data_IF_818398921869
#
_entry.id   IF_818398921869
#
_cell.length_a   1.000
_cell.length_b   1.000
_cell.length_c   1.000
_cell.angle_alpha   90.00
_cell.angle_beta   90.00
_cell.angle_gamma   90.00
#
_symmetry.space_group_name_H-M   'P 1'
#
loop_
_entity.id
_entity.type
_entity.pdbx_description
1 polymer ?
#
# COMPACT_ATOMS: atom_id res chain seq x y z
N UNK A 1 91.63 -43.89 11.20
CA UNK A 1 90.61 -42.96 10.81
C UNK A 1 90.46 -42.95 9.07
N UNK A 2 89.53 -44.24 8.49
CA UNK A 2 89.58 -44.40 7.13
C UNK A 2 89.19 -43.17 6.26
N UNK A 3 89.93 -42.57 4.75
CA UNK A 3 89.68 -41.81 4.45
C UNK A 3 88.53 -41.66 3.80
N UNK A 4 87.60 -42.66 3.40
CA UNK A 4 86.43 -42.90 2.98
C UNK A 4 85.61 -43.01 3.70
N UNK A 5 85.27 -42.80 5.41
CA UNK A 5 84.45 -42.24 6.05
C UNK A 5 84.53 -40.52 6.14
N UNK A 6 85.97 -39.80 5.76
CA UNK A 6 85.69 -38.62 6.09
C UNK A 6 85.16 -37.68 5.13
N UNK A 7 85.32 -38.31 3.67
CA UNK A 7 84.38 -37.48 2.43
C UNK A 7 82.97 -37.96 2.55
N UNK A 8 82.57 -39.00 2.97
CA UNK A 8 80.75 -39.39 3.65
C UNK A 8 80.08 -38.59 4.86
N UNK A 9 81.08 -38.41 5.19
CA UNK A 9 80.77 -37.55 6.75
C UNK A 9 80.86 -35.88 6.28
N UNK A 10 81.58 -34.90 5.42
CA UNK A 10 81.39 -33.86 4.75
C UNK A 10 80.54 -33.50 3.96
N UNK A 11 79.88 -35.15 2.75
CA UNK A 11 79.37 -34.72 2.38
C UNK A 11 77.61 -34.96 2.43
N UNK A 12 77.22 -35.66 3.79
CA UNK A 12 76.66 -35.35 4.42
C UNK A 12 76.48 -33.95 5.41
N UNK A 13 77.26 -33.29 5.83
CA UNK A 13 77.14 -32.04 6.11
C UNK A 13 77.25 -30.94 5.20
N UNK A 14 77.19 -31.15 3.89
CA UNK A 14 77.06 -30.30 2.83
C UNK A 14 75.32 -30.38 2.80
N UNK A 15 74.99 -31.25 2.54
CA UNK A 15 73.41 -31.78 2.34
C UNK A 15 72.83 -31.18 3.53
N UNK A 16 73.01 -31.38 4.63
CA UNK A 16 72.55 -30.93 5.82
C UNK A 16 72.27 -29.07 6.06
N UNK A 17 73.66 -28.75 5.16
CA UNK A 17 73.39 -26.96 5.24
C UNK A 17 72.81 -26.51 4.17
N UNK A 18 72.49 -27.09 3.05
CA UNK A 18 71.71 -27.01 1.88
C UNK A 18 70.04 -27.15 2.45
N UNK A 19 69.44 -28.24 2.57
CA UNK A 19 68.32 -28.73 3.56
C UNK A 19 67.97 -27.57 4.25
N UNK A 20 69.07 -27.14 5.23
CA UNK A 20 68.68 -25.78 6.87
C UNK A 20 68.50 -24.37 5.68
N UNK A 21 69.24 -24.21 4.82
CA UNK A 21 68.93 -23.21 4.05
C UNK A 21 67.67 -23.36 3.16
N UNK A 22 67.21 -23.83 2.41
CA UNK A 22 66.07 -23.91 2.11
C UNK A 22 64.57 -23.88 3.40
N UNK A 23 65.32 -24.60 4.01
CA UNK A 23 63.86 -24.53 4.80
C UNK A 23 63.59 -23.18 5.49
N UNK A 24 65.08 -22.29 5.91
CA UNK A 24 64.97 -20.94 6.19
C UNK A 24 64.20 -20.03 4.85
N UNK A 25 64.55 -20.40 4.43
CA UNK A 25 64.36 -19.57 3.13
C UNK A 25 62.72 -19.53 2.93
N UNK A 26 62.01 -20.95 2.88
CA UNK A 26 60.76 -21.06 2.76
C UNK A 26 59.78 -20.59 4.24
N UNK A 27 60.37 -20.47 5.65
CA UNK A 27 59.82 -20.04 6.59
C UNK A 27 59.88 -18.63 6.59
N UNK A 28 60.71 -17.56 5.65
CA UNK A 28 60.92 -16.78 5.80
C UNK A 28 59.92 -15.82 4.70
N UNK A 29 60.07 -16.42 3.72
CA UNK A 29 59.01 -16.10 2.20
C UNK A 29 57.43 -16.43 3.06
N UNK A 30 57.59 -17.59 3.62
CA UNK A 30 55.60 -18.26 3.91
C UNK A 30 55.43 -16.99 5.22
N UNK A 31 56.19 -16.54 6.00
CA UNK A 31 56.05 -15.62 7.35
C UNK A 31 55.75 -14.39 7.01
N UNK A 32 56.38 -13.54 5.52
CA UNK A 32 56.35 -12.31 4.96
C UNK A 32 55.38 -12.25 4.45
N UNK A 33 54.57 -13.15 3.75
CA UNK A 33 53.67 -13.41 2.68
C UNK A 33 52.42 -13.37 3.42
N UNK A 34 52.69 -14.11 4.14
CA UNK A 34 51.13 -14.16 5.06
C UNK A 34 50.72 -12.72 5.98
N UNK A 35 51.92 -12.22 6.32
CA UNK A 35 51.54 -11.19 7.09
C UNK A 35 50.96 -9.69 6.46
N UNK A 36 51.86 -9.84 5.16
CA UNK A 36 51.57 -8.63 3.94
C UNK A 36 49.81 -9.07 3.37
N UNK A 37 49.65 -9.90 3.12
CA UNK A 37 48.10 -10.31 2.63
C UNK A 37 47.04 -10.00 3.71
N UNK A 38 47.07 -10.74 4.88
CA UNK A 38 46.62 -10.47 6.18
C UNK A 38 46.37 -8.89 6.25
N UNK A 39 47.26 -7.50 6.24
CA UNK A 39 47.81 -6.54 6.40
C UNK A 39 46.47 -5.96 5.45
N UNK A 40 47.05 -5.79 3.92
CA UNK A 40 46.26 -5.70 2.75
C UNK A 40 44.88 -6.19 2.49
N UNK A 41 44.03 -7.40 2.88
CA UNK A 41 43.10 -8.16 3.04
C UNK A 41 42.02 -6.83 4.35
N UNK A 42 42.55 -6.52 5.47
CA UNK A 42 42.15 -5.74 6.62
C UNK A 42 42.43 -4.39 6.20
N UNK A 43 43.04 -4.16 5.32
CA UNK A 43 43.06 -2.14 4.81
C UNK A 43 41.86 -2.40 4.48
N UNK A 44 41.85 -3.29 2.81
CA UNK A 44 40.88 -2.71 1.78
C UNK A 44 39.51 -3.41 2.23
N UNK A 45 39.25 -3.73 3.17
CA UNK A 45 37.71 -4.26 4.08
C UNK A 45 37.25 -3.12 5.24
N UNK A 46 38.45 -2.20 5.13
CA UNK A 46 37.92 -0.75 6.48
C UNK A 46 37.94 0.58 5.46
N UNK A 47 38.55 0.42 4.42
CA UNK A 47 38.05 1.36 3.42
C UNK A 47 36.72 1.60 2.61
N UNK A 48 36.06 0.58 2.49
CA UNK A 48 34.29 0.33 1.97
C UNK A 48 33.92 0.76 3.12
N UNK A 49 33.88 0.34 4.66
CA UNK A 49 33.25 0.43 5.43
C UNK A 49 33.23 2.03 5.98
N UNK A 50 34.76 2.74 6.07
CA UNK A 50 34.67 3.79 6.51
C UNK A 50 33.83 4.23 5.36
N UNK A 51 33.96 4.37 3.99
CA UNK A 51 33.26 5.66 2.81
C UNK A 51 31.91 5.27 2.97
N UNK A 52 31.53 4.10 3.29
CA UNK A 52 30.02 3.37 3.64
C UNK A 52 29.63 4.40 4.59
N UNK A 53 30.29 4.36 5.81
CA UNK A 53 30.20 4.72 6.97
C UNK A 53 29.86 6.19 6.89
N UNK A 54 30.80 6.90 5.83
CA UNK A 54 30.60 8.27 5.74
C UNK A 54 29.86 8.60 4.98
N UNK A 55 29.15 7.96 4.12
CA UNK A 55 28.45 8.16 3.39
C UNK A 55 26.61 7.75 4.12
N UNK A 56 26.23 7.20 4.70
CA UNK A 56 25.65 7.13 5.47
C UNK A 56 25.69 8.16 6.36
N UNK A 57 26.74 8.69 6.85
CA UNK A 57 26.49 9.95 7.83
C UNK A 57 26.30 10.99 7.42
N UNK A 58 26.67 11.10 5.83
CA UNK A 58 26.19 12.43 4.80
C UNK A 58 25.07 12.12 4.69
N UNK A 59 24.31 11.20 4.94
CA UNK A 59 22.85 10.79 4.52
C UNK A 59 21.90 11.08 5.73
N UNK A 60 22.57 11.43 6.70
CA UNK A 60 21.80 11.46 8.15
C UNK A 60 22.62 12.53 9.10
N UNK A 61 23.51 13.37 8.97
CA UNK A 61 23.55 15.02 8.93
C UNK A 61 23.15 15.73 8.40
N UNK A 62 21.95 15.92 8.53
CA UNK A 62 20.76 16.73 8.34
C UNK A 62 19.45 16.66 9.03
N UNK A 63 19.98 16.58 10.45
CA UNK A 63 18.74 17.19 11.60
C UNK A 63 18.53 18.57 11.31
N UNK A 64 17.73 19.06 10.65
CA UNK A 64 17.70 20.60 9.85
C UNK A 64 15.87 20.64 9.79
N UNK A 65 14.85 21.09 10.22
CA UNK A 65 13.65 21.32 10.13
C UNK A 65 12.98 20.64 9.67
N UNK A 66 11.98 20.06 9.91
CA UNK A 66 10.42 19.52 9.78
C UNK A 66 10.45 19.18 8.00
N UNK A 67 10.22 17.58 8.29
CA UNK A 67 9.28 17.02 6.99
C UNK A 67 7.94 16.57 7.18
N UNK A 68 7.45 18.27 6.85
CA UNK A 68 6.30 18.02 6.72
C UNK A 68 6.10 18.33 5.10
N UNK A 69 6.11 17.14 4.01
CA UNK A 69 5.98 17.05 2.61
C UNK A 69 4.99 16.12 2.45
N UNK A 70 3.70 16.89 2.59
CA UNK A 70 2.48 16.66 2.09
C UNK A 70 2.31 16.91 0.41
N UNK A 71 3.05 15.92 -0.48
CA UNK A 71 3.05 16.91 -1.93
C UNK A 71 1.95 16.53 -2.82
N UNK A 72 1.37 18.02 -3.10
CA UNK A 72 0.09 17.78 -3.78
C UNK A 72 0.61 17.41 -5.43
N UNK A 73 -0.38 16.14 -5.53
CA UNK A 73 -0.32 15.36 -6.66
C UNK A 73 -1.59 16.30 -7.27
N UNK A 74 -1.95 17.18 -8.84
CA UNK A 74 -2.78 17.92 -9.23
C UNK A 74 -3.17 17.02 -10.29
N UNK A 75 -4.41 16.35 -10.46
CA UNK A 75 -4.57 15.28 -11.72
C UNK A 75 -6.09 16.30 -12.12
N UNK A 76 -6.00 16.72 -13.69
CA UNK A 76 -6.24 17.51 -14.04
C UNK A 76 -7.35 16.35 -15.36
N UNK A 77 -8.65 17.39 -15.43
CA UNK A 77 -9.57 16.37 -16.48
C UNK A 77 -8.74 15.67 -17.31
N UNK A 78 -8.84 14.94 -17.97
CA UNK A 78 -7.86 13.69 -18.76
C UNK A 78 -6.30 12.89 -18.24
N UNK A 79 -6.43 13.25 -16.92
CA UNK A 79 -5.23 13.19 -16.74
C UNK A 79 -5.41 11.56 -16.09
N UNK A 80 -4.09 11.21 -15.99
CA UNK A 80 -3.85 9.93 -15.23
C UNK A 80 -3.86 9.32 -13.86
N UNK A 81 -4.92 8.72 -13.47
CA UNK A 81 -5.76 8.58 -12.27
C UNK A 81 -4.41 7.69 -11.44
N UNK A 82 -4.36 6.38 -12.95
CA UNK A 82 -3.57 5.39 -11.48
C UNK A 82 -2.45 5.60 -11.92
N UNK A 83 -1.30 6.47 -12.72
CA UNK A 83 -0.15 7.17 -12.50
C UNK A 83 0.23 7.69 -11.18
N UNK A 84 -1.32 8.66 -11.08
CA UNK A 84 -0.81 9.24 -9.49
C UNK A 84 -0.81 8.55 -8.48
N UNK A 85 -2.02 7.37 -8.29
CA UNK A 85 -1.61 6.45 -7.25
C UNK A 85 -0.65 5.73 -7.40
N UNK A 86 0.12 5.47 -8.32
CA UNK A 86 1.05 4.41 -8.23
C UNK A 86 2.56 5.47 -7.75
N UNK A 87 2.86 6.89 -8.14
CA UNK A 87 3.77 7.88 -7.91
C UNK A 87 3.65 8.08 -6.26
N UNK A 88 2.30 8.18 -5.93
CA UNK A 88 2.24 8.90 -4.14
C UNK A 88 2.55 8.00 -3.40
N UNK A 89 3.12 8.84 -2.44
CA UNK A 89 4.13 8.24 -1.34
C UNK A 89 3.27 8.57 -0.14
N UNK A 90 2.71 7.86 0.42
CA UNK A 90 2.34 7.89 2.21
C UNK A 90 2.38 9.44 2.68
N UNK A 91 1.49 10.12 2.78
CA UNK A 91 1.89 11.59 3.53
C UNK A 91 1.15 12.48 2.35
N UNK A 92 1.09 11.65 0.99
CA UNK A 92 0.73 13.01 -0.08
C UNK A 92 -0.92 12.75 -0.48
N UNK A 93 -1.15 14.21 -0.94
CA UNK A 93 -2.73 14.61 -1.32
C UNK A 93 -2.68 14.76 -2.78
N UNK A 94 -3.76 13.60 -3.28
CA UNK A 94 -3.99 13.50 -4.97
C UNK A 94 -5.09 14.25 -5.10
N UNK A 95 -5.05 15.41 -5.43
CA UNK A 95 -6.08 16.92 -6.15
C UNK A 95 -6.80 16.25 -7.38
N UNK A 96 -7.87 15.89 -7.50
CA UNK A 96 -8.35 15.67 -8.64
C UNK A 96 -9.50 17.00 -8.71
N UNK A 97 -9.51 17.23 -10.23
CA UNK A 97 -9.92 18.37 -10.58
C UNK A 97 -11.73 18.23 -10.40
N UNK A 98 -12.08 19.58 -9.62
CA UNK A 98 -13.39 19.48 -8.88
C UNK A 98 -14.48 19.33 -10.59
N UNK A 99 -15.47 18.09 -10.74
CA UNK A 99 -16.18 17.98 -11.34
C UNK A 99 -15.62 17.18 -12.39
N UNK A 100 -14.54 17.22 -12.18
CA UNK A 100 -14.16 16.16 -13.47
C UNK A 100 -14.13 14.35 -13.32
N UNK A 101 -14.28 14.14 -14.99
CA UNK A 101 -14.42 12.65 -14.58
C UNK A 101 -13.18 11.81 -15.05
N UNK A 102 -13.00 10.68 -14.65
CA UNK A 102 -11.93 9.61 -14.46
C UNK A 102 -12.79 8.72 -14.72
N UNK A 103 -12.82 8.10 -16.02
CA UNK A 103 -13.06 6.89 -16.54
C UNK A 103 -12.03 5.73 -16.31
N UNK A 104 -12.16 4.84 -15.69
CA UNK A 104 -11.02 3.37 -15.74
C UNK A 104 -11.92 2.54 -14.47
N UNK A 105 -10.88 1.19 -14.46
CA UNK A 105 -11.19 0.55 -13.29
C UNK A 105 -9.20 0.78 -12.68
N UNK A 106 -9.19 1.40 -11.31
CA UNK A 106 -8.52 1.87 -10.81
C UNK A 106 -7.64 1.33 -9.48
N UNK A 107 -6.86 0.68 -9.35
CA UNK A 107 -5.89 -0.24 -8.26
C UNK A 107 -5.78 0.85 -7.34
N UNK A 108 -5.65 0.29 -6.56
CA UNK A 108 -4.47 1.02 -4.65
C UNK A 108 -3.66 -0.01 -4.65
N UNK A 109 -2.16 0.10 -4.77
CA UNK A 109 -1.12 -0.35 -4.69
C UNK A 109 -0.45 -0.40 -3.23
N UNK A 110 0.04 -1.39 -3.36
CA UNK A 110 0.70 -1.42 -1.75
C UNK A 110 1.57 -0.30 -1.57
N UNK A 111 2.27 0.51 -0.36
CA UNK A 111 2.58 1.73 0.06
C UNK A 111 3.68 0.82 0.86
N UNK A 112 4.72 1.66 1.12
CA UNK A 112 5.66 1.40 2.46
C UNK A 112 5.57 2.77 2.96
N UNK A 113 5.47 2.88 4.49
CA UNK A 113 4.93 3.46 5.52
C UNK A 113 3.25 3.66 5.94
N UNK A 114 3.19 4.59 6.71
CA UNK A 114 2.00 4.68 7.60
C UNK A 114 1.27 6.06 7.80
N UNK A 115 1.39 6.64 6.76
CA UNK A 115 0.83 7.69 6.18
C UNK A 115 0.14 7.93 5.56
N UNK A 116 -1.23 8.55 5.64
CA UNK A 116 -2.44 8.37 4.54
C UNK A 116 -2.12 8.69 3.24
N UNK A 117 -2.24 8.63 2.05
CA UNK A 117 -2.33 9.22 0.99
C UNK A 117 -4.05 9.46 0.31
N UNK A 118 -3.94 10.87 0.89
CA UNK A 118 -5.74 11.26 0.79
C UNK A 118 -5.40 12.09 -0.48
N UNK A 119 -6.97 11.40 -1.50
CA UNK A 119 -7.52 11.36 -2.43
C UNK A 119 -8.75 12.26 -2.38
N UNK A 120 -8.98 13.83 -2.89
CA UNK A 120 -9.66 14.50 -2.96
C UNK A 120 -9.90 15.35 -4.03
N UNK A 121 -11.41 16.18 -4.00
CA UNK A 121 -11.42 17.23 -4.87
C UNK A 121 -10.70 18.31 -4.66
N UNK A 122 -10.25 18.82 -5.77
CA UNK A 122 -9.96 20.36 -5.76
C UNK A 122 -10.24 20.88 -5.69
N UNK A 123 -11.30 21.16 -5.40
CA UNK A 123 -12.83 22.36 -4.73
C UNK A 123 -12.16 22.70 -3.15
N UNK A 124 -12.52 23.90 -3.09
CA UNK A 124 -12.30 24.42 -2.13
C UNK A 124 -12.82 23.71 -0.54
N UNK A 125 -12.60 23.90 0.62
CA UNK A 125 -13.38 22.92 1.54
C UNK A 125 -14.54 23.63 1.63
N UNK A 126 -14.81 25.19 1.69
CA UNK A 126 -16.40 25.40 2.09
C UNK A 126 -17.15 25.46 1.09
N UNK A 127 -17.12 24.51 0.10
CA UNK A 127 -17.87 23.82 -0.95
C UNK A 127 -18.27 22.47 -0.91
N UNK A 128 -17.25 21.84 0.44
CA UNK A 128 -17.65 20.77 1.02
C UNK A 128 -18.59 20.62 2.61
N UNK A 129 -19.33 19.81 2.58
CA UNK A 129 -19.37 19.53 4.00
C UNK A 129 -18.41 19.90 5.23
N UNK A 130 -18.69 20.59 6.09
CA UNK A 130 -17.59 20.48 6.98
C UNK A 130 -16.97 19.32 7.47
N UNK A 131 -15.73 19.00 8.31
CA UNK A 131 -15.05 17.96 8.59
C UNK A 131 -16.31 16.93 9.68
N UNK A 132 -16.69 16.14 9.83
CA UNK A 132 -17.48 14.98 10.38
C UNK A 132 -18.60 16.00 10.09
N UNK A 133 -19.08 16.19 9.19
CA UNK A 133 -20.91 16.83 8.63
C UNK A 133 -20.86 15.61 7.67
N UNK A 134 -22.35 15.39 7.63
CA UNK A 134 -22.64 14.32 6.14
C UNK A 134 -22.77 15.33 4.83
N UNK A 135 -22.42 14.48 3.93
CA UNK A 135 -22.21 15.21 2.82
C UNK A 135 -23.34 15.96 1.98
N UNK A 136 -23.51 17.02 2.21
CA UNK A 136 -24.88 17.46 1.42
C UNK A 136 -25.02 17.39 -0.11
N UNK A 137 -25.61 16.62 -0.93
CA UNK A 137 -25.62 16.10 -2.12
C UNK A 137 -25.99 17.86 -3.14
N UNK A 138 -26.84 18.39 -2.67
CA UNK A 138 -27.45 19.87 -3.60
C UNK A 138 -26.24 20.86 -3.46
N UNK A 139 -25.87 20.64 -2.48
CA UNK A 139 -24.53 21.80 -2.55
C UNK A 139 -22.87 21.32 -3.30
N UNK A 140 -22.32 20.52 -2.89
CA UNK A 140 -21.58 19.62 -3.09
C UNK A 140 -21.13 18.41 -4.28
N UNK A 141 -22.51 18.21 -5.37
CA UNK A 141 -22.38 17.46 -6.32
C UNK A 141 -21.48 17.89 -7.80
N UNK A 142 -21.59 19.02 -7.58
CA UNK A 142 -21.22 19.81 -9.09
C UNK A 142 -19.38 19.89 -8.27
N UNK A 143 -19.00 19.76 -7.46
CA UNK A 143 -17.93 20.10 -7.47
C UNK A 143 -17.21 18.56 -6.90
N UNK A 144 -17.83 17.62 -7.05
CA UNK A 144 -17.08 16.37 -6.96
C UNK A 144 -16.19 15.69 -8.51
N UNK A 145 -15.24 15.09 -8.49
CA UNK A 145 -14.59 14.62 -9.38
C UNK A 145 -15.34 13.00 -8.99
N UNK A 146 -16.07 12.80 -10.41
CA UNK A 146 -16.55 11.51 -10.73
C UNK A 146 -15.55 10.31 -11.28
N UNK A 147 -15.51 9.28 -10.78
CA UNK A 147 -14.68 7.90 -11.22
C UNK A 147 -15.94 7.11 -11.34
N UNK A 148 -14.98 6.45 -12.53
CA UNK A 148 -16.19 6.03 -13.44
C UNK A 148 -15.62 4.50 -13.94
N UNK A 149 -16.50 3.08 -14.25
CA UNK A 149 -16.04 2.23 -14.77
C UNK A 149 -16.45 2.24 -16.26
N UNK A 150 -15.51 1.53 -17.06
CA UNK A 150 -15.98 1.76 -18.62
C UNK A 150 -16.32 0.14 -18.69
N UNK A 151 -16.69 -0.72 -17.65
CA UNK A 151 -16.90 -2.01 -17.85
C UNK A 151 -17.58 -2.47 -16.80
N UNK A 152 -18.29 -3.80 -15.99
CA UNK A 152 -18.89 -4.46 -15.13
C UNK A 152 -17.68 -4.42 -14.18
N UNK A 153 -16.23 -4.45 -14.22
CA UNK A 153 -15.44 -4.13 -12.67
C UNK A 153 -15.58 -2.93 -12.49
N UNK A 154 -14.89 -3.17 -10.51
CA UNK A 154 -14.99 -2.47 -9.89
C UNK A 154 -14.42 -1.01 -10.30
N UNK A 155 -15.33 0.25 -9.98
CA UNK A 155 -13.45 1.59 -10.08
C UNK A 155 -12.84 1.70 -9.24
N UNK A 156 -12.51 1.06 -8.38
CA UNK A 156 -11.60 1.15 -7.08
C UNK A 156 -11.12 -0.24 -7.12
N UNK A 157 -10.56 -0.81 -6.54
CA UNK A 157 -9.88 -2.01 -6.33
C UNK A 157 -8.52 -1.88 -5.27
N UNK A 158 -8.54 -2.58 -3.96
CA UNK A 158 -7.01 -2.57 -2.94
C UNK A 158 -6.75 -3.76 -3.58
N UNK A 159 -5.73 -3.45 -3.90
CA UNK A 159 -4.65 -4.67 -4.20
C UNK A 159 -4.70 -5.10 -2.83
N UNK A 160 -4.13 -6.61 -2.80
CA UNK A 160 -3.43 -7.16 -1.17
C UNK A 160 -2.65 -6.66 -0.55
N UNK A 161 -2.80 -6.35 0.68
CA UNK A 161 -2.01 -5.29 1.25
C UNK A 161 -2.19 -3.91 1.45
N UNK A 162 -2.98 -3.50 0.46
CA UNK A 162 -3.08 -2.11 0.03
C UNK A 162 -3.91 -0.86 1.06
N UNK A 163 -3.05 -0.26 1.68
CA UNK A 163 -3.54 0.13 2.98
C UNK A 163 -3.20 2.06 3.27
N UNK A 164 -3.31 2.69 4.12
CA UNK A 164 -3.57 3.79 4.70
C UNK A 164 -4.07 4.76 3.31
N UNK A 165 -5.09 4.62 2.90
CA UNK A 165 -5.91 5.28 1.32
C UNK A 165 -7.23 5.84 2.19
N UNK A 166 -7.43 7.38 1.86
CA UNK A 166 -8.37 8.34 2.17
C UNK A 166 -8.89 8.66 0.67
N UNK A 167 -10.09 8.51 1.14
CA UNK A 167 -11.05 9.32 -0.12
C UNK A 167 -11.99 10.76 0.38
N UNK A 168 -11.83 11.63 -0.02
CA UNK A 168 -12.53 12.54 0.62
C UNK A 168 -13.54 13.79 -0.38
N UNK A 169 -14.33 14.09 -0.35
CA UNK A 169 -15.76 14.17 -1.45
C UNK A 169 -14.74 13.91 -2.83
N UNK A 170 -15.48 12.63 -3.27
CA UNK A 170 -15.29 12.49 -4.05
C UNK A 170 -16.60 11.17 -4.79
N UNK A 171 -16.96 11.39 -5.94
CA UNK A 171 -18.11 10.77 -6.43
C UNK A 171 -17.96 9.17 -7.12
N UNK A 172 -18.33 8.09 -6.90
CA UNK A 172 -18.18 6.95 -7.58
C UNK A 172 -19.37 6.29 -8.11
N UNK A 173 -19.28 6.07 -9.40
CA UNK A 173 -20.60 5.84 -10.51
C UNK A 173 -20.73 4.44 -10.47
N UNK A 174 -22.04 3.61 -10.93
CA UNK A 174 -22.06 2.54 -11.35
C UNK A 174 -20.89 2.08 -12.08
N UNK A 175 -20.93 0.58 -12.24
CA UNK A 175 -20.17 0.09 -13.29
C UNK A 175 -21.49 -0.44 -14.46
N UNK A 176 -20.84 -0.91 -15.67
CA UNK A 176 -21.52 -1.14 -17.08
C UNK A 176 -22.67 -2.19 -16.55
N UNK A 177 -24.13 -2.10 -16.65
CA UNK A 177 -25.05 -3.08 -16.72
C UNK A 177 -25.47 -3.53 -14.94
N UNK A 178 -24.86 -2.15 -14.12
CA UNK A 178 -24.96 -2.42 -12.64
C UNK A 178 -24.73 -4.05 -11.49
N UNK A 179 -23.77 -3.91 -12.66
CA UNK A 179 -22.75 -5.72 -11.94
C UNK A 179 -22.22 -5.53 -10.90
N UNK A 180 -22.05 -6.28 -9.95
CA UNK A 180 -20.74 -6.21 -9.33
C UNK A 180 -20.63 -5.26 -7.98
N UNK A 181 -19.18 -4.51 -7.79
CA UNK A 181 -19.29 -3.58 -6.79
C UNK A 181 -18.79 -2.12 -7.69
N UNK A 182 -19.24 -1.33 -7.00
CA UNK A 182 -18.35 0.19 -7.42
C UNK A 182 -17.47 0.20 -6.69
N UNK A 183 -17.10 -0.26 -5.37
CA UNK A 183 -15.66 -0.53 -4.95
C UNK A 183 -15.81 -1.84 -4.30
N UNK A 184 -14.32 -2.55 -4.54
CA UNK A 184 -13.66 -3.39 -4.36
C UNK A 184 -12.79 -3.27 -3.11
N UNK A 185 -12.98 -3.78 -2.04
CA UNK A 185 -11.87 -3.77 -0.72
C UNK A 185 -11.82 -5.22 -0.70
N UNK A 186 -11.07 -6.19 -1.03
CA UNK A 186 -10.81 -7.65 -0.53
C UNK A 186 -11.03 -8.61 -1.61
N UNK A 187 -10.53 -9.39 -1.98
CA UNK A 187 -11.17 -10.15 -2.98
C UNK A 187 -11.53 -11.53 -2.40
N UNK A 188 -11.68 -11.71 -1.00
CA UNK A 188 -11.54 -13.04 -0.37
C UNK A 188 -10.16 -14.25 -0.74
N UNK A 189 -9.69 -14.10 -1.57
CA UNK A 189 -8.43 -14.41 -2.07
C UNK A 189 -7.14 -13.99 -1.28
N UNK A 190 -7.52 -13.44 -0.31
CA UNK A 190 -6.15 -13.08 0.32
C UNK A 190 -5.76 -14.14 1.75
N UNK A 191 -4.76 -14.58 1.62
CA UNK A 191 -4.22 -15.78 2.30
C UNK A 191 -3.56 -15.69 3.58
N UNK A 192 -3.11 -14.74 3.97
CA UNK A 192 -2.52 -14.23 5.06
C UNK A 192 -3.26 -12.73 5.81
N UNK A 193 -3.38 -12.65 6.67
CA UNK A 193 -3.82 -11.32 7.58
C UNK A 193 -3.19 -10.04 7.37
N UNK A 194 -2.16 -10.07 6.40
CA UNK A 194 -1.68 -9.22 6.15
C UNK A 194 -1.85 -8.18 4.38
N UNK A 195 -2.44 -9.65 3.85
CA UNK A 195 -2.79 -9.47 2.29
C UNK A 195 -4.07 -8.95 2.52
N UNK A 196 -4.69 -8.44 3.78
CA UNK A 196 -6.07 -8.19 3.89
C UNK A 196 -5.93 -6.15 3.42
N UNK A 197 -6.37 -5.87 2.75
CA UNK A 197 -6.75 -4.10 2.55
C UNK A 197 -6.84 -3.72 4.33
N UNK A 198 -6.12 -2.46 4.67
CA UNK A 198 -6.56 -2.28 5.93
C UNK A 198 -6.54 -0.27 5.70
N UNK A 199 -7.13 0.32 6.63
CA UNK A 199 -6.62 1.52 7.23
C UNK A 199 -7.16 2.46 5.82
N UNK A 200 -8.12 2.26 5.34
CA UNK A 200 -8.80 2.94 4.22
C UNK A 200 -10.56 3.06 4.64
N UNK A 201 -10.74 4.57 3.90
CA UNK A 201 -11.09 5.19 4.85
C UNK A 201 -12.03 5.93 3.39
N UNK A 202 -13.32 5.91 3.26
CA UNK A 202 -14.30 7.07 2.92
C UNK A 202 -14.75 8.34 3.74
N UNK A 203 -14.68 9.30 3.19
CA UNK A 203 -15.34 10.47 4.16
C UNK A 203 -16.10 11.64 2.99
N UNK A 204 -17.15 11.81 3.49
CA UNK A 204 -18.01 12.71 2.50
C UNK A 204 -17.85 12.13 1.23
N UNK A 205 -18.09 11.05 0.63
CA UNK A 205 -17.91 10.62 -0.79
C UNK A 205 -19.18 10.17 -0.71
N UNK A 206 -19.84 10.40 -2.49
CA UNK A 206 -21.28 10.04 -3.02
C UNK A 206 -20.96 9.07 -3.73
N UNK A 207 -21.61 8.01 -3.11
CA UNK A 207 -21.18 6.57 -4.23
C UNK A 207 -22.78 6.29 -4.88
N UNK A 208 -22.87 5.85 -6.17
CA UNK A 208 -24.37 5.88 -6.61
C UNK A 208 -24.77 4.90 -7.40
N UNK A 209 -25.61 4.02 -7.79
CA UNK A 209 -26.27 3.18 -8.80
C UNK A 209 -26.19 4.23 -10.23
N UNK A 210 -26.80 3.32 -10.69
CA UNK A 210 -27.25 4.15 -12.17
C UNK A 210 -28.58 4.16 -11.76
N UNK A 211 -29.15 5.40 -12.26
CA UNK A 211 -31.32 6.08 -11.94
C UNK A 211 -32.03 4.76 -12.60
N UNK A 212 -31.72 4.11 -13.86
CA UNK A 212 -32.08 3.73 -14.63
C UNK A 212 -31.82 2.12 -14.01
N UNK A 213 -30.44 1.83 -14.71
CA UNK A 213 -30.10 0.20 -14.10
C UNK A 213 -29.82 -0.29 -12.50
N UNK A 214 -29.57 0.76 -11.33
CA UNK A 214 -29.07 0.63 -10.53
C UNK A 214 -27.65 -0.47 -10.38
N UNK A 215 -27.97 -0.41 -9.17
CA UNK A 215 -25.80 -1.34 -8.66
C UNK A 215 -26.32 -2.67 -8.12
N UNK A 216 -25.52 -3.45 -7.77
CA UNK A 216 -25.70 -4.97 -7.37
C UNK A 216 -25.08 -4.64 -5.80
N UNK A 217 -23.86 -4.14 -5.66
CA UNK A 217 -23.27 -3.49 -4.61
C UNK A 217 -22.64 -1.76 -4.70
N UNK A 218 -22.88 -0.84 -3.55
CA UNK A 218 -21.96 0.31 -3.33
C UNK A 218 -20.42 -0.34 -3.14
N UNK A 219 -20.37 -0.97 -2.09
CA UNK A 219 -18.77 -1.09 -1.56
C UNK A 219 -18.69 -2.72 -0.91
N UNK A 220 -18.12 -3.47 -1.39
CA UNK A 220 -17.69 -4.29 -0.57
C UNK A 220 -16.38 -4.36 -0.04
N UNK A 221 -16.54 -4.00 1.61
CA UNK A 221 -15.56 -3.39 2.27
C UNK A 221 -14.97 -4.89 3.24
N UNK A 222 -14.14 -5.61 2.43
CA UNK A 222 -13.28 -6.32 3.37
C UNK A 222 -11.77 -6.16 3.42
N UNK A 223 -11.64 -6.42 4.42
CA UNK A 223 -9.97 -5.93 5.03
C UNK A 223 -10.33 -5.28 6.35
N UNK A 224 -9.32 -4.64 7.24
CA UNK A 224 -9.38 -4.20 8.39
C UNK A 224 -9.22 -2.62 8.74
N UNK A 225 -10.29 -2.00 9.69
CA UNK A 225 -9.95 -1.07 10.02
C UNK A 225 -9.94 0.34 8.81
N UNK A 226 -11.63 -0.48 8.43
CA UNK A 226 -12.30 0.22 7.37
C UNK A 226 -13.40 1.35 8.26
N UNK A 227 -12.95 2.40 7.09
CA UNK A 227 -14.23 3.40 7.78
C UNK A 227 -14.76 4.57 6.21
N UNK A 228 -16.27 4.22 6.63
CA UNK A 228 -17.13 4.60 5.95
C UNK A 228 -17.92 5.75 6.14
N UNK A 229 -17.43 7.25 6.28
CA UNK A 229 -18.44 7.90 7.07
C UNK A 229 -18.82 9.43 6.60
N UNK A 230 -19.72 9.82 6.98
CA UNK A 230 -20.60 10.73 6.59
C UNK A 230 -20.40 11.01 4.83
N UNK A 231 -21.41 9.80 4.44
CA UNK A 231 -21.21 9.62 2.97
C UNK A 231 -22.50 9.54 2.61
N UNK A 232 -23.00 9.64 1.11
CA UNK A 232 -23.79 9.36 0.64
C UNK A 232 -24.17 8.18 -0.37
N UNK A 233 -24.74 7.21 -0.22
CA UNK A 233 -24.82 5.81 -1.07
C UNK A 233 -26.47 5.36 -1.69
N UNK A 234 -26.47 5.85 -2.51
CA UNK A 234 -27.99 5.71 -3.54
C UNK A 234 -27.80 4.78 -4.89
N UNK A 235 -29.37 4.74 -4.70
CA UNK A 235 -29.56 3.84 -6.24
C UNK A 235 -29.07 2.28 -6.30
N UNK A 236 -28.54 1.52 -5.02
CA UNK A 236 -28.37 0.62 -4.94
C UNK A 236 -29.01 -0.45 -5.34
N UNK A 237 -29.90 -0.62 -6.19
CA UNK A 237 -31.38 -1.11 -6.56
C UNK A 237 -30.63 -2.33 -7.72
N UNK A 238 -31.12 -3.74 -8.11
CA UNK A 238 -30.67 -4.46 -9.47
C UNK A 238 -32.24 -5.62 -9.04
N UNK A 239 -32.87 -5.90 -10.48
CA UNK A 239 -33.79 -6.80 -10.51
C UNK A 239 -33.00 -8.09 -10.71
N UNK A 240 -33.70 -8.94 -9.94
CA UNK A 240 -33.52 -10.65 -9.99
C UNK A 240 -32.45 -10.62 -8.65
N UNK A 241 -31.46 -10.29 -8.10
CA UNK A 241 -30.51 -10.72 -7.09
C UNK A 241 -30.77 -9.69 -5.97
N UNK A 242 -29.97 -9.54 -5.25
CA UNK A 242 -29.66 -9.32 -3.87
C UNK A 242 -28.86 -8.03 -3.88
N UNK A 243 -28.98 -6.95 -3.39
CA UNK A 243 -27.92 -5.58 -3.77
C UNK A 243 -27.63 -5.22 -2.09
N UNK A 244 -26.53 -5.04 -2.00
CA UNK A 244 -26.02 -3.82 -0.65
C UNK A 244 -25.24 -2.29 -1.39
N UNK A 245 -25.62 -1.68 -0.33
CA UNK A 245 -25.15 -0.32 -0.03
C UNK A 245 -23.47 -0.69 0.32
N UNK A 246 -23.38 -1.11 1.69
CA UNK A 246 -22.12 -1.82 1.84
C UNK A 246 -22.28 -3.10 2.10
N UNK A 247 -21.47 -4.29 2.01
CA UNK A 247 -21.49 -5.84 2.62
C UNK A 247 -19.86 -5.39 3.18
N UNK A 248 -20.16 -6.86 3.57
CA UNK A 248 -18.74 -6.69 4.76
C UNK A 248 -18.88 -8.54 4.65
N UNK A 249 -18.01 -9.26 4.11
CA UNK A 249 -18.06 -10.76 4.61
C UNK A 249 -16.25 -11.45 4.59
N UNK A 250 -15.23 -10.72 4.64
CA UNK A 250 -13.97 -10.86 5.11
C UNK A 250 -12.95 -9.80 6.07
N UNK A 251 -13.87 -9.93 7.29
CA UNK A 251 -12.89 -9.12 7.92
C UNK A 251 -13.37 -9.62 9.54
N UNK A 252 -12.34 -9.52 10.13
CA UNK A 252 -12.52 -9.18 12.07
C UNK A 252 -12.64 -7.71 12.30
N UNK A 253 -12.63 -6.94 11.83
CA UNK A 253 -12.33 -5.90 12.17
C UNK A 253 -11.50 -4.68 12.74
N UNK A 254 -11.28 -3.75 12.77
CA UNK A 254 -12.46 -2.86 12.97
C UNK A 254 -13.17 -2.48 11.57
N UNK A 255 -14.86 -2.11 11.81
CA UNK A 255 -15.20 -1.44 10.55
C UNK A 255 -15.95 -0.37 11.23
N UNK A 256 -15.71 0.78 10.29
CA UNK A 256 -16.92 1.98 10.98
C UNK A 256 -17.61 2.34 10.17
N UNK A 257 -19.05 2.55 10.34
CA UNK A 257 -20.28 2.88 9.52
C UNK A 257 -20.87 3.64 10.20
N UNK A 258 -20.66 5.01 9.85
CA UNK A 258 -21.02 5.93 11.10
C UNK A 258 -21.31 7.55 10.36
N UNK A 259 -22.55 7.79 10.62
CA UNK A 259 -23.22 9.11 9.74
C UNK A 259 -23.66 9.24 8.37
N UNK A 260 -23.96 8.08 7.91
CA UNK A 260 -24.25 7.65 6.13
C UNK A 260 -25.55 8.04 6.08
N UNK A 261 -25.96 8.43 5.00
CA UNK A 261 -26.99 7.83 4.40
C UNK A 261 -27.14 6.52 3.13
N UNK A 262 -27.29 6.24 3.74
CA UNK A 262 -27.58 4.61 2.67
C UNK A 262 -28.86 4.11 2.01
N UNK A 263 -29.07 4.24 0.57
CA UNK A 263 -29.70 3.10 0.03
C UNK A 263 -29.79 1.55 -0.26
N UNK A 264 -30.25 1.17 0.14
CA UNK A 264 -30.25 -0.56 -1.05
C UNK A 264 -31.50 -1.01 -1.08
N UNK A 265 -32.01 -1.66 -2.24
CA UNK A 265 -33.29 -2.31 -2.50
C UNK A 265 -33.03 -3.84 -1.32
N UNK A 266 -32.21 -4.19 -1.31
CA UNK A 266 -32.42 -5.47 -0.51
C UNK A 266 -31.74 -5.00 0.82
N UNK A 267 -30.22 -5.02 1.09
CA UNK A 267 -29.84 -4.73 2.40
C UNK A 267 -28.81 -3.20 2.84
N UNK A 268 -28.80 -2.64 3.42
CA UNK A 268 -27.96 -1.46 3.34
C UNK A 268 -26.97 -1.46 3.91
N UNK A 269 -26.92 -2.23 4.65
CA UNK A 269 -25.82 -3.30 5.54
C UNK A 269 -26.22 -4.61 5.58
N UNK A 270 -24.45 -5.49 5.19
CA UNK A 270 -25.05 -6.65 5.51
C UNK A 270 -23.35 -7.01 5.77
N UNK A 271 -23.54 -7.53 6.95
CA UNK A 271 -22.01 -8.55 7.39
C UNK A 271 -22.34 -10.07 7.46
N UNK A 272 -21.49 -10.45 7.03
CA UNK A 272 -21.10 -11.89 6.37
C UNK A 272 -22.19 -12.45 5.22
N UNK A 273 -22.05 -13.42 4.76
CA UNK A 273 -23.12 -13.73 3.57
C UNK A 273 -22.15 -14.52 2.33
N UNK A 274 -20.96 -14.72 2.97
CA UNK A 274 -19.86 -15.22 2.27
C UNK A 274 -19.14 -15.64 2.86
N UNK A 275 -18.05 -16.64 2.59
CA UNK A 275 -16.52 -17.53 3.17
C UNK A 275 -15.46 -16.56 2.42
N UNK A 276 -14.21 -16.73 3.37
CA UNK A 276 -13.71 -16.31 2.61
C UNK A 276 -11.78 -17.44 3.42
N UNK A 277 -10.99 -17.15 2.52
CA UNK A 277 -9.81 -18.20 2.41
C UNK A 277 -9.54 -18.17 4.03
N UNK A 278 -9.68 -16.66 4.51
CA UNK A 278 -8.84 -16.84 5.91
C UNK A 278 -9.96 -17.28 6.87
N UNK A 279 -11.25 -17.71 6.66
CA UNK A 279 -12.15 -17.89 7.11
C UNK A 279 -12.49 -16.69 8.08
N UNK A 280 -12.79 -15.72 8.03
CA UNK A 280 -12.75 -14.65 9.22
C UNK A 280 -14.25 -14.08 9.03
N UNK A 281 -14.46 -13.92 10.22
CA UNK A 281 -16.03 -13.50 10.35
C UNK A 281 -15.86 -11.95 10.98
N UNK A 282 -16.72 -11.24 11.02
CA UNK A 282 -17.09 -9.54 11.32
C UNK A 282 -17.56 -9.66 12.80
N UNK A 283 -16.75 -9.22 13.72
CA UNK A 283 -16.46 -9.72 14.82
C UNK A 283 -16.70 -7.83 15.82
N UNK A 284 -15.37 -7.31 15.21
CA UNK A 284 -15.45 -5.74 15.33
C UNK A 284 -15.95 -4.69 14.58
N UNK A 285 -17.21 -4.31 14.72
CA UNK A 285 -17.92 -3.31 13.92
C UNK A 285 -19.09 -2.55 14.64
N UNK A 286 -18.69 -1.62 14.12
CA UNK A 286 -19.32 0.13 14.79
C UNK A 286 -20.81 0.47 13.59
N UNK A 287 -21.31 0.68 13.30
CA UNK A 287 -22.63 0.97 12.75
C UNK A 287 -23.17 2.17 13.75
N UNK A 288 -23.08 3.68 13.38
CA UNK A 288 -23.79 4.23 14.33
C UNK A 288 -24.33 5.67 13.45
N UNK A 289 -25.49 6.43 13.47
CA UNK A 289 -26.09 7.90 12.96
C UNK A 289 -25.79 7.38 11.50
N UNK A 290 -26.51 6.49 11.31
CA UNK A 290 -26.73 6.58 9.75
C UNK A 290 -28.22 6.56 9.43
N UNK A 291 -28.60 7.07 8.30
CA UNK A 291 -30.12 7.34 8.13
C UNK A 291 -30.21 5.78 6.91
N UNK A 292 -30.87 4.44 7.05
CA UNK A 292 -31.62 3.80 6.60
C UNK A 292 -32.30 4.09 5.56
N UNK A 293 -32.33 4.21 3.90
CA UNK A 293 -33.31 4.63 3.07
C UNK A 293 -33.86 3.28 2.59
N UNK A 294 -35.27 3.81 2.71
CA UNK A 294 -35.85 2.38 1.29
C UNK A 294 -36.86 3.61 0.77
N UNK A 295 -36.77 4.01 -0.52
CA UNK A 295 -37.21 5.33 -1.12
C UNK A 295 -38.88 4.39 -1.59
N UNK A 296 -39.47 4.58 -1.33
CA UNK A 296 -41.01 4.12 -2.03
C UNK A 296 -40.69 4.67 -3.68
N UNK A 297 -41.10 3.30 -4.84
CA UNK A 297 -41.46 4.12 -6.13
C UNK A 297 -42.59 4.20 -6.50
#
# INVERSE_FOLDING_TARGET
MNTVNAKIWQQKQKERRKILRENRNDKIVGRSHKRIYSVILLAALSLPLIALGGYFYRQHAGYSALEVSANIINVKAGGNLQAALERATPGDTIKLEAGASFVGNFNLPLKTGGEFITIRTSAADEKLAPAGARIELAKSVAFLPKISSPNADATITAVNGAHHYRFVGVEFGATRGGVGNIIQLGTTDERRIEDLPHHIEFDRVFIHGSPTEGQRRGIAANGKFIKIINSYISDIKRKGDESQAIGVWATDGPVEIVNNYLEAAAENILFGGAESYLQLTPTDCLVSGNHLNKPLK
#
